data_IF_179187558190
#
_entry.id   IF_179187558190
#
_cell.length_a   1.000
_cell.length_b   1.000
_cell.length_c   1.000
_cell.angle_alpha   90.00
_cell.angle_beta   90.00
_cell.angle_gamma   90.00
#
_symmetry.space_group_name_H-M   'P 1'
#
loop_
_entity.id
_entity.type
_entity.pdbx_description
1 polymer ?
#
# COMPACT_ATOMS: atom_id res chain seq x y z
N UNK A 1 -5.67 24.89 -12.31
CA UNK A 1 -5.02 23.24 -12.11
C UNK A 1 -4.36 22.49 -10.56
N UNK A 2 -5.11 22.33 -9.89
CA UNK A 2 -4.38 21.53 -8.45
C UNK A 2 -3.39 20.37 -9.14
N UNK A 3 -2.09 20.20 -9.44
CA UNK A 3 -1.33 19.30 -10.29
C UNK A 3 -1.21 18.47 -8.42
N UNK A 4 -1.81 17.54 -8.11
CA UNK A 4 -1.70 16.49 -7.00
C UNK A 4 -0.37 15.44 -7.41
N UNK A 5 0.56 15.50 -6.68
CA UNK A 5 1.67 14.88 -6.64
C UNK A 5 0.62 13.33 -6.83
N UNK A 6 2.09 12.66 -8.01
CA UNK A 6 1.65 11.39 -7.82
C UNK A 6 2.48 10.54 -6.80
N UNK A 7 1.53 9.81 -5.93
CA UNK A 7 2.00 9.42 -4.68
C UNK A 7 1.07 7.81 -4.63
N UNK A 8 1.50 6.57 -4.14
CA UNK A 8 1.34 5.50 -3.47
C UNK A 8 -0.33 6.15 -2.55
N UNK A 9 -1.01 5.36 -2.58
CA UNK A 9 -2.59 5.42 -1.47
C UNK A 9 -2.39 4.54 -1.18
N UNK A 10 -2.43 4.54 0.27
CA UNK A 10 -2.48 3.46 1.68
C UNK A 10 -3.92 3.81 2.13
N UNK A 11 -4.50 3.10 2.00
CA UNK A 11 -6.03 2.91 3.04
C UNK A 11 -6.27 2.23 4.07
N UNK A 12 -6.83 2.83 5.23
CA UNK A 12 -6.49 2.15 6.63
C UNK A 12 -7.31 2.26 7.36
N UNK A 13 -7.92 1.23 8.07
CA UNK A 13 -9.08 1.07 9.17
C UNK A 13 -8.43 0.36 10.20
N UNK A 14 -8.48 1.28 11.36
CA UNK A 14 -7.84 1.03 12.41
C UNK A 14 -6.20 0.34 12.46
N UNK A 15 -5.80 1.06 11.76
CA UNK A 15 -4.20 0.19 11.20
C UNK A 15 -3.63 0.45 12.78
N UNK A 16 -2.70 -0.81 13.00
CA UNK A 16 -1.27 -0.92 13.77
C UNK A 16 -0.28 0.32 13.18
N UNK A 17 0.06 1.36 14.68
CA UNK A 17 0.71 2.05 13.76
C UNK A 17 2.08 1.72 13.73
N UNK A 18 2.69 0.54 14.35
CA UNK A 18 3.95 -0.49 13.66
C UNK A 18 4.06 -0.54 12.50
N UNK A 19 2.93 -1.26 12.00
CA UNK A 19 2.36 -1.68 10.48
C UNK A 19 2.64 -0.57 9.45
N UNK A 20 1.92 0.14 9.76
CA UNK A 20 1.53 1.28 8.93
C UNK A 20 3.28 2.38 9.20
N UNK A 21 3.91 2.67 10.18
CA UNK A 21 4.91 3.28 10.22
C UNK A 21 6.27 2.55 9.52
N UNK A 22 6.15 1.10 9.06
CA UNK A 22 6.99 0.51 8.38
C UNK A 22 6.62 0.25 6.96
N UNK A 23 5.44 -0.04 6.65
CA UNK A 23 5.04 0.63 5.04
C UNK A 23 5.55 1.97 4.52
N UNK A 24 5.09 2.92 5.28
CA UNK A 24 5.18 4.09 5.28
C UNK A 24 7.14 4.23 4.72
N UNK A 25 8.11 4.04 5.93
CA UNK A 25 9.16 4.11 5.63
C UNK A 25 9.59 3.35 4.51
N UNK A 26 8.89 1.89 4.04
CA UNK A 26 9.38 1.32 3.25
C UNK A 26 9.30 2.17 1.86
N UNK A 27 8.48 2.90 1.63
CA UNK A 27 8.48 3.66 0.15
C UNK A 27 9.32 4.99 0.22
N UNK A 28 9.47 5.70 1.25
CA UNK A 28 10.16 6.47 1.82
C UNK A 28 11.60 6.16 0.74
N UNK A 29 11.92 5.16 1.47
CA UNK A 29 13.51 4.03 1.25
C UNK A 29 13.52 3.89 -0.49
N UNK A 30 12.40 4.09 -0.91
CA UNK A 30 12.39 4.25 -2.36
C UNK A 30 12.03 5.35 -2.95
N UNK A 31 11.90 6.52 -2.44
CA UNK A 31 11.80 7.76 -3.12
C UNK A 31 10.79 8.55 -3.48
N UNK A 32 9.72 7.35 -3.14
CA UNK A 32 7.78 7.87 -3.59
C UNK A 32 7.48 8.38 -3.04
N UNK A 33 6.22 9.37 -3.38
CA UNK A 33 5.45 9.88 -2.37
C UNK A 33 4.37 8.35 -2.04
N UNK A 34 3.75 8.86 -0.67
CA UNK A 34 2.44 8.23 -0.38
C UNK A 34 1.64 9.26 0.22
N UNK A 35 0.46 8.89 0.31
CA UNK A 35 -0.95 9.42 0.95
C UNK A 35 -1.62 8.18 1.79
N UNK A 36 -1.77 8.64 2.68
CA UNK A 36 -2.60 7.79 3.75
C UNK A 36 -3.77 8.19 4.25
N UNK A 37 -5.09 7.65 3.91
CA UNK A 37 -6.30 8.00 4.28
C UNK A 37 -7.03 7.13 5.16
N UNK A 38 -8.24 7.46 6.31
CA UNK A 38 -8.73 6.10 6.84
C UNK A 38 -10.09 6.06 6.07
N UNK A 39 -10.54 4.61 6.07
CA UNK A 39 -11.65 4.02 5.49
C UNK A 39 -12.72 3.30 6.21
N UNK A 40 -13.97 3.40 6.33
CA UNK A 40 -14.35 2.55 6.96
C UNK A 40 -14.82 1.32 6.58
N UNK A 41 -14.02 0.72 5.81
CA UNK A 41 -13.90 -0.62 5.24
C UNK A 41 -13.18 -1.29 6.05
N UNK A 42 -13.25 -2.77 6.38
CA UNK A 42 -12.86 -4.03 7.52
C UNK A 42 -11.93 -4.82 6.85
N UNK A 43 -11.66 -4.57 5.80
CA UNK A 43 -11.18 -5.86 4.66
C UNK A 43 -9.74 -4.89 4.36
N UNK A 44 -8.87 -5.33 4.47
CA UNK A 44 -7.61 -4.82 4.13
C UNK A 44 -7.23 -4.85 2.20
N UNK A 45 -8.03 -6.14 1.27
CA UNK A 45 -8.05 -6.21 0.03
C UNK A 45 -8.68 -5.08 -0.58
N UNK A 46 -9.85 -4.68 0.14
CA UNK A 46 -10.97 -3.57 -0.25
C UNK A 46 -10.44 -2.66 -0.24
N UNK A 47 -9.65 -2.03 0.59
CA UNK A 47 -8.98 -1.01 0.94
C UNK A 47 -7.90 -0.64 0.07
N UNK A 48 -6.93 -1.96 -0.73
CA UNK A 48 -5.95 -2.04 -1.34
C UNK A 48 -6.48 -1.92 -2.77
N UNK A 49 -7.28 -2.28 -3.43
CA UNK A 49 -8.35 -2.62 -4.21
C UNK A 49 -8.72 -1.10 -4.58
N UNK A 50 -9.14 -0.19 -3.96
CA UNK A 50 -9.96 1.11 -3.83
C UNK A 50 -8.50 2.07 -3.89
N UNK A 51 -7.56 1.94 -2.95
CA UNK A 51 -6.62 2.75 -2.86
C UNK A 51 -5.61 2.38 -4.29
N UNK A 52 -5.46 1.53 -5.21
CA UNK A 52 -4.99 1.01 -6.24
C UNK A 52 -5.33 1.51 -7.77
N UNK A 53 -6.77 2.04 -7.17
CA UNK A 53 -7.83 2.41 -8.16
C UNK A 53 -7.70 3.79 -8.42
N UNK A 54 -7.62 4.38 -7.04
CA UNK A 54 -8.10 5.79 -6.97
C UNK A 54 -6.34 6.81 -6.91
N UNK A 55 -5.55 5.61 -6.62
CA UNK A 55 -3.75 6.44 -7.22
C UNK A 55 -3.51 6.19 -8.76
N UNK A 56 -3.04 7.55 -9.10
CA UNK A 56 -2.49 7.64 -10.52
C UNK A 56 -1.44 6.89 -10.97
N UNK A 57 -0.50 6.29 -9.57
CA UNK A 57 0.47 5.58 -10.33
C UNK A 57 -0.34 3.90 -10.23
N UNK A 58 -1.18 3.49 -9.45
CA UNK A 58 -1.77 2.45 -9.93
C UNK A 58 -1.07 1.83 -9.29
N UNK A 59 -0.60 2.08 -8.00
CA UNK A 59 -0.56 0.97 -6.77
C UNK A 59 -1.12 1.46 -5.66
N UNK A 60 -1.48 0.62 -4.70
CA UNK A 60 -2.37 0.83 -3.39
C UNK A 60 -2.22 -0.44 -2.74
N UNK A 61 -2.18 -0.11 -1.31
CA UNK A 61 -1.97 -0.66 0.00
C UNK A 61 -3.23 -0.29 0.86
N UNK A 62 -3.28 -1.33 1.31
CA UNK A 62 -4.68 -1.58 2.19
C UNK A 62 -4.37 -1.94 3.94
N UNK A 63 -4.23 -1.26 4.64
CA UNK A 63 -4.18 -1.96 5.71
C UNK A 63 -5.34 -2.11 7.23
N UNK A 64 -5.51 -3.05 7.72
CA UNK A 64 -6.66 -3.19 8.50
C UNK A 64 -5.95 -4.12 9.62
N UNK A 65 -6.03 -3.05 10.85
CA UNK A 65 -5.37 -3.73 12.52
C UNK A 65 -4.14 -4.02 11.80
N UNK A 66 -3.72 -5.37 12.00
CA UNK A 66 -1.76 -5.83 11.59
C UNK A 66 -1.61 -6.09 10.17
N UNK A 67 -3.41 -6.29 9.43
CA UNK A 67 -3.18 -7.40 8.12
C UNK A 67 -2.97 -5.98 7.34
N UNK A 68 -2.17 -6.31 6.08
CA UNK A 68 -1.38 -5.81 5.12
C UNK A 68 -1.71 -6.15 4.01
N UNK A 69 -2.01 -5.07 2.57
CA UNK A 69 -2.28 -5.98 1.27
C UNK A 69 -1.16 -4.64 0.30
N UNK A 70 -0.74 -5.70 -0.26
CA UNK A 70 -0.80 -4.71 -1.79
C UNK A 70 -0.94 -4.93 -2.95
N UNK A 71 -1.87 -4.05 -3.95
CA UNK A 71 -2.81 -3.77 -4.51
C UNK A 71 -2.04 -3.64 -6.15
N UNK A 72 -1.84 -3.79 -7.17
CA UNK A 72 -1.90 -2.63 -8.50
C UNK A 72 -3.27 -2.95 -9.24
N UNK A 73 -3.33 -1.77 -9.59
CA UNK A 73 -4.31 -1.19 -10.28
C UNK A 73 -4.47 -2.48 -12.14
N UNK A 74 -5.67 -2.83 -12.31
CA UNK A 74 -5.90 -4.11 -13.15
C UNK A 74 -5.84 -5.06 -13.37
N UNK A 75 -5.37 -5.63 -11.69
CA UNK A 75 -5.25 -7.39 -10.80
C UNK A 75 -6.90 -7.32 -10.89
N UNK A 76 -7.19 -8.72 -10.59
CA UNK A 76 -8.82 -8.97 -10.75
C UNK A 76 -8.66 -9.06 -8.76
N UNK A 77 -10.02 -9.19 -8.51
CA UNK A 77 -10.49 -9.48 -7.17
C UNK A 77 -10.04 -10.24 -6.87
N UNK A 78 -9.45 -10.71 -5.63
CA UNK A 78 -8.55 -11.62 -5.39
C UNK A 78 -7.49 -11.97 -5.10
N UNK A 79 -6.73 -11.43 -6.20
CA UNK A 79 -5.15 -11.18 -6.51
C UNK A 79 -4.57 -9.80 -6.33
N UNK A 80 -3.97 -10.39 -4.86
CA UNK A 80 -2.61 -9.48 -4.10
C UNK A 80 -1.62 -9.62 -4.72
N UNK A 81 -0.63 -8.51 -5.13
CA UNK A 81 0.89 -8.67 -5.46
C UNK A 81 1.20 -9.68 -3.76
N UNK A 82 1.09 -9.05 -2.50
CA UNK A 82 2.08 -9.92 -1.49
C UNK A 82 0.63 -9.32 -0.56
N UNK A 83 0.41 -9.92 0.49
CA UNK A 83 -0.42 -9.74 1.50
C UNK A 83 -0.45 -10.74 3.07
N UNK A 84 0.03 -10.05 3.79
CA UNK A 84 0.28 -10.76 5.24
C UNK A 84 -1.21 -10.30 6.31
N UNK A 85 -1.43 -11.17 7.52
CA UNK A 85 -2.34 -11.35 8.39
C UNK A 85 -1.38 -10.62 9.28
N UNK A 86 0.06 -11.02 9.60
CA UNK A 86 0.85 -10.52 11.00
C UNK A 86 1.75 -10.37 10.46
N UNK A 87 2.20 -9.12 9.72
CA UNK A 87 3.66 -9.14 8.95
C UNK A 87 4.48 -9.02 10.71
N UNK A 88 5.73 -9.75 10.20
CA UNK A 88 7.31 -8.76 10.66
C UNK A 88 7.54 -7.18 10.61
N UNK A 89 8.10 -6.90 11.15
CA UNK A 89 8.97 -5.83 10.72
C UNK A 89 9.32 -5.29 9.08
N UNK A 90 10.00 -6.35 9.25
CA UNK A 90 10.68 -6.70 7.70
C UNK A 90 9.46 -6.82 6.12
N UNK A 91 8.99 -7.78 6.32
CA UNK A 91 7.91 -7.43 5.67
C UNK A 91 7.09 -6.73 5.17
N UNK A 92 6.24 -5.84 6.41
CA UNK A 92 5.87 -4.70 6.33
C UNK A 92 6.72 -3.61 5.54
N UNK A 93 8.03 -3.67 6.15
CA UNK A 93 8.83 -2.98 5.47
C UNK A 93 8.83 -3.13 3.89
N UNK A 94 9.28 -4.48 3.41
CA UNK A 94 8.84 -4.55 2.37
C UNK A 94 8.22 -4.90 1.26
N UNK A 95 6.87 -4.99 1.97
CA UNK A 95 5.21 -3.79 1.20
C UNK A 95 5.73 -3.00 0.61
N UNK A 96 6.01 -1.39 1.77
CA UNK A 96 5.98 -0.84 1.06
C UNK A 96 7.27 -0.14 0.21
N UNK A 97 8.65 -1.10 -0.05
CA UNK A 97 9.20 -0.83 -0.63
C UNK A 97 8.87 -1.39 -1.97
N UNK A 98 8.30 -2.44 -1.92
CA UNK A 98 7.93 -3.35 -3.42
C UNK A 98 6.43 -2.44 -4.14
N UNK A 99 5.70 -1.93 -3.01
CA UNK A 99 4.86 -1.06 -3.65
C UNK A 99 5.30 0.29 -4.58
N UNK A 100 6.66 0.69 -4.10
CA UNK A 100 7.45 1.81 -4.90
C UNK A 100 8.12 1.61 -6.09
N UNK A 101 8.76 -0.18 -5.74
CA UNK A 101 9.46 -0.67 -6.88
C UNK A 101 8.64 -0.73 -8.19
N UNK A 102 7.27 -1.58 -7.72
CA UNK A 102 6.62 -1.69 -8.70
C UNK A 102 5.90 -0.71 -9.73
N UNK A 103 5.97 0.70 -9.06
CA UNK A 103 5.85 2.08 -9.79
C UNK A 103 7.09 2.26 -10.54
N UNK A 104 8.38 2.12 -9.93
CA UNK A 104 9.65 2.53 -10.96
C UNK A 104 10.04 0.78 -11.85
N UNK A 105 8.89 -0.04 -12.01
CA UNK A 105 9.60 -1.29 -12.77
C UNK A 105 10.64 -1.94 -12.55
N UNK A 106 10.62 -1.74 -11.04
CA UNK A 106 11.93 -2.42 -10.78
C UNK A 106 11.42 -4.14 -9.77
N UNK A 107 12.13 -5.00 -10.09
CA UNK A 107 12.20 -6.23 -9.47
C UNK A 107 12.17 -5.92 -7.78
N UNK A 108 10.94 -7.00 -7.27
CA UNK A 108 10.67 -7.09 -5.72
C UNK A 108 12.19 -7.53 -4.96
N UNK A 109 12.28 -6.97 -3.86
CA UNK A 109 12.66 -7.54 -2.42
C UNK A 109 11.88 -8.71 -1.88
#
# INVERSE_FOLDING_TARGET
MIIKKPSIFIYTHEADSAVLRNVCAGIEEEGVFYETTEFPDTCMEKLAYKAARDSMLGSGIGIFGTAVCLKMRGLEKGRNIDSYLHPTWEEARNIGSNSARAVKKLPFR
#
